data_IF_428550083501
#
_entry.id   IF_428550083501
#
_cell.length_a   1.000
_cell.length_b   1.000
_cell.length_c   1.000
_cell.angle_alpha   90.00
_cell.angle_beta   90.00
_cell.angle_gamma   90.00
#
_symmetry.space_group_name_H-M   'P 1'
#
loop_
_entity.id
_entity.type
_entity.pdbx_description
1 polymer ?
#
# COMPACT_ATOMS: atom_id res chain seq x y z
N UNK A 1 -21.55 -7.85 2.23
CA UNK A 1 -21.33 -9.43 2.53
C UNK A 1 -20.31 -10.06 1.37
N UNK A 2 -20.55 -9.43 0.25
CA UNK A 2 -20.19 -10.61 -1.61
C UNK A 2 -18.53 -10.02 -1.04
N UNK A 3 -18.36 -9.05 -1.20
CA UNK A 3 -16.65 -8.22 -1.43
C UNK A 3 -15.70 -8.82 -0.41
N UNK A 4 -16.37 -9.52 1.09
CA UNK A 4 -15.42 -9.67 2.50
C UNK A 4 -15.19 -10.97 1.69
N UNK A 5 -16.55 -11.55 1.39
CA UNK A 5 -16.08 -13.14 1.20
C UNK A 5 -14.90 -13.21 -0.03
N UNK A 6 -15.12 -12.47 -1.25
CA UNK A 6 -13.91 -12.32 -2.23
C UNK A 6 -12.54 -11.98 -1.52
N UNK A 7 -12.50 -11.10 -0.25
CA UNK A 7 -11.09 -10.09 0.30
C UNK A 7 -10.75 -11.89 1.33
N UNK A 8 -11.76 -12.60 1.87
CA UNK A 8 -11.32 -13.87 2.31
C UNK A 8 -10.72 -14.83 1.90
N UNK A 9 -11.74 -15.05 1.06
CA UNK A 9 -10.66 -16.14 -0.55
C UNK A 9 -9.41 -15.65 -1.28
N UNK A 10 -9.12 -14.28 -1.34
CA UNK A 10 -7.95 -13.61 -1.90
C UNK A 10 -7.31 -14.31 -0.95
N UNK A 11 -7.47 -13.87 0.36
CA UNK A 11 -6.28 -14.36 1.32
C UNK A 11 -6.13 -15.36 1.51
N UNK A 12 -7.12 -16.50 1.39
CA UNK A 12 -6.20 -17.64 1.76
C UNK A 12 -5.31 -18.09 0.43
N UNK A 13 -6.02 -17.69 -0.83
CA UNK A 13 -5.11 -17.79 -2.44
C UNK A 13 -3.72 -17.31 -1.86
N UNK A 14 -3.35 -16.21 -1.84
CA UNK A 14 -2.48 -14.98 -1.13
C UNK A 14 -1.58 -16.13 -0.05
N UNK A 15 -2.17 -16.93 0.55
CA UNK A 15 -1.12 -17.62 1.55
C UNK A 15 -0.91 -19.18 1.74
N UNK A 16 -2.05 -19.88 1.72
CA UNK A 16 -1.62 -20.78 1.55
C UNK A 16 -1.30 -21.61 0.02
N UNK A 17 -1.25 -23.04 0.15
CA UNK A 17 -0.45 -24.09 -0.90
C UNK A 17 -1.99 -24.64 -1.55
N UNK A 18 -1.82 -24.86 -3.07
CA UNK A 18 -0.99 -24.95 -3.44
C UNK A 18 -0.38 -23.44 -3.92
N UNK A 19 -1.44 -22.17 -4.13
CA UNK A 19 -0.96 -21.29 -4.79
C UNK A 19 -0.14 -19.98 -4.45
N UNK A 20 -0.66 -19.99 -3.14
CA UNK A 20 0.84 -18.95 -2.41
C UNK A 20 1.09 -17.98 -2.83
N UNK A 21 0.36 -17.13 -3.86
CA UNK A 21 0.17 -15.44 -4.42
C UNK A 21 1.31 -14.38 -4.02
N UNK A 22 1.67 -14.61 -2.43
CA UNK A 22 2.55 -13.74 -2.04
C UNK A 22 3.90 -14.02 -2.42
N UNK A 23 4.46 -15.48 -2.89
CA UNK A 23 5.78 -16.07 -2.61
C UNK A 23 6.52 -15.55 -4.27
N UNK A 24 5.45 -15.09 -5.11
CA UNK A 24 5.67 -15.32 -6.82
C UNK A 24 5.41 -13.69 -7.16
N UNK A 25 6.43 -13.31 -7.92
CA UNK A 25 6.43 -11.46 -8.49
C UNK A 25 5.06 -10.91 -8.89
N UNK A 26 4.65 -11.39 -10.07
CA UNK A 26 3.46 -10.79 -10.54
C UNK A 26 2.46 -11.08 -9.86
N UNK A 27 1.95 -12.49 -9.49
CA UNK A 27 0.59 -12.15 -8.45
C UNK A 27 0.94 -11.73 -6.99
N UNK A 28 1.84 -11.77 -6.71
CA UNK A 28 1.98 -11.41 -5.23
C UNK A 28 1.36 -9.81 -5.43
N UNK A 29 2.21 -9.03 -6.30
CA UNK A 29 1.50 -7.85 -6.82
C UNK A 29 0.34 -7.14 -7.03
N UNK A 30 -0.26 -8.47 -7.48
CA UNK A 30 -1.72 -8.26 -8.79
C UNK A 30 -2.46 -8.36 -7.54
N UNK A 31 -2.24 -9.45 -6.29
CA UNK A 31 -3.11 -9.78 -5.12
C UNK A 31 -3.46 -8.72 -3.97
N UNK A 32 -1.92 -7.87 -4.14
CA UNK A 32 -2.46 -7.03 -3.50
C UNK A 32 -3.02 -5.57 -3.91
N UNK A 33 -2.59 -5.26 -5.21
CA UNK A 33 -2.91 -4.41 -6.19
C UNK A 33 -5.03 -4.58 -6.16
N UNK A 34 -5.41 -5.89 -6.16
CA UNK A 34 -6.46 -6.04 -6.87
C UNK A 34 -7.11 -5.93 -5.18
N UNK A 35 -6.71 -6.48 -4.33
CA UNK A 35 -7.38 -6.88 -2.94
C UNK A 35 -7.25 -5.34 -2.28
N UNK A 36 -6.23 -4.44 -2.03
CA UNK A 36 -6.20 -3.05 -1.03
C UNK A 36 -6.41 -1.76 -2.23
N UNK A 37 -6.21 -1.91 -3.18
CA UNK A 37 -6.33 -1.32 -4.64
C UNK A 37 -7.74 -0.63 -5.49
N UNK A 38 -8.54 -2.15 -5.61
CA UNK A 38 -9.75 -2.35 -6.11
C UNK A 38 -10.85 -2.61 -4.96
N UNK A 39 -10.55 -4.12 -4.29
CA UNK A 39 -11.83 -4.63 -3.63
C UNK A 39 -12.38 -3.92 -2.04
N UNK A 40 -11.35 -3.49 -1.76
CA UNK A 40 -10.88 -2.04 -0.70
C UNK A 40 -11.53 -1.24 -0.51
N UNK A 41 -11.49 -0.32 -1.52
CA UNK A 41 -12.02 0.62 -1.87
C UNK A 41 -13.56 0.39 -2.65
N UNK A 42 -13.90 -0.07 -2.98
CA UNK A 42 -15.26 -0.68 -3.64
C UNK A 42 -16.03 -0.83 -2.26
N UNK A 43 -15.38 -1.55 -1.13
CA UNK A 43 -16.21 -1.92 -0.01
C UNK A 43 -16.46 -0.70 0.78
N UNK A 44 -15.97 0.70 0.54
CA UNK A 44 -16.40 1.51 1.42
C UNK A 44 -17.05 3.14 0.48
N UNK A 45 -17.16 2.66 -0.91
CA UNK A 45 -17.06 3.17 -2.16
C UNK A 45 -18.72 2.73 -2.75
N UNK A 46 -19.82 2.39 -1.92
CA UNK A 46 -20.57 1.56 -2.78
C UNK A 46 -21.53 2.27 -3.32
N UNK A 47 -21.13 4.02 -2.70
CA UNK A 47 -22.65 4.60 -3.81
C UNK A 47 -22.17 5.02 -5.20
N UNK A 48 -20.87 4.66 -5.70
CA UNK A 48 -20.23 4.63 -7.44
C UNK A 48 -21.16 4.74 -8.15
N UNK A 49 -21.30 5.45 -9.17
CA UNK A 49 -22.46 6.05 -10.55
C UNK A 49 -21.59 5.87 -11.27
N UNK A 50 -21.88 5.65 -12.65
CA UNK A 50 -20.69 6.06 -13.79
C UNK A 50 -20.26 7.56 -14.16
N UNK A 51 -21.84 8.34 -13.51
CA UNK A 51 -21.49 9.76 -13.01
C UNK A 51 -20.96 10.24 -12.47
N UNK A 52 -20.26 9.47 -11.72
CA UNK A 52 -19.48 10.47 -10.29
C UNK A 52 -18.44 10.75 -10.73
N UNK A 53 -17.80 12.02 -9.75
CA UNK A 53 -16.35 12.96 -9.93
C UNK A 53 -15.62 12.55 -8.76
N UNK A 54 -14.70 13.26 -8.48
CA UNK A 54 -13.85 13.32 -7.30
C UNK A 54 -13.31 12.08 -6.60
N UNK A 55 -14.19 12.00 -5.45
CA UNK A 55 -13.30 10.80 -4.60
C UNK A 55 -14.18 9.90 -4.63
N UNK A 56 -15.48 9.58 -5.42
CA UNK A 56 -16.75 8.65 -5.73
C UNK A 56 -16.56 8.34 -7.40
N UNK A 57 -15.60 9.02 -7.90
CA UNK A 57 -14.99 8.31 -9.19
C UNK A 57 -14.83 6.76 -9.65
N UNK A 58 -15.28 6.82 -10.90
CA UNK A 58 -14.25 5.33 -11.26
C UNK A 58 -12.86 4.98 -11.63
N UNK A 59 -12.11 6.24 -11.43
CA UNK A 59 -10.58 6.04 -11.55
C UNK A 59 -10.25 5.81 -10.19
N UNK A 60 -10.86 7.06 -9.51
CA UNK A 60 -10.05 6.96 -7.38
C UNK A 60 -9.53 4.85 -7.61
N UNK A 61 -10.27 4.09 -7.70
CA UNK A 61 -9.86 2.27 -7.73
C UNK A 61 -8.27 2.39 -8.37
N UNK A 62 -8.38 2.89 -9.33
CA UNK A 62 -6.88 2.68 -10.41
C UNK A 62 -6.25 3.65 -9.52
N UNK A 63 -6.46 4.70 -8.98
CA UNK A 63 -5.45 5.64 -8.04
C UNK A 63 -4.93 4.64 -6.53
N UNK A 64 -5.80 4.05 -5.97
CA UNK A 64 -5.62 3.60 -4.94
C UNK A 64 -4.56 2.12 -5.57
N UNK A 65 -4.88 1.40 -6.35
CA UNK A 65 -4.28 0.31 -7.40
C UNK A 65 -2.65 0.74 -7.41
N UNK A 66 -2.64 1.52 -7.84
CA UNK A 66 -1.38 2.32 -8.80
C UNK A 66 -0.25 2.31 -7.14
N UNK A 67 -0.85 3.57 -6.36
CA UNK A 67 -0.62 3.67 -5.16
C UNK A 67 0.07 2.43 -4.46
N UNK A 68 -1.15 1.01 -4.69
CA UNK A 68 -0.61 -0.08 -3.39
C UNK A 68 0.43 -0.66 -3.91
N UNK A 69 0.40 -0.60 -5.55
CA UNK A 69 1.14 -0.94 -6.16
C UNK A 69 2.52 -0.57 -6.16
N UNK A 70 2.90 0.12 -5.91
CA UNK A 70 3.93 0.97 -5.74
C UNK A 70 4.34 0.19 -4.43
N UNK A 71 4.01 0.77 -3.17
CA UNK A 71 3.96 0.63 -1.95
C UNK A 71 4.39 -0.76 -1.67
N UNK A 72 3.68 -1.70 -2.34
CA UNK A 72 4.20 -3.53 -2.49
C UNK A 72 5.18 -3.48 -2.91
N UNK A 73 5.65 -3.07 -4.07
CA UNK A 73 7.04 -2.92 -4.55
C UNK A 73 8.36 -3.09 -3.98
N UNK A 74 7.88 -1.54 -2.75
CA UNK A 74 9.04 -1.04 -1.77
C UNK A 74 9.23 -1.79 -0.78
N UNK A 75 8.07 -2.14 -0.56
CA UNK A 75 8.34 -3.23 0.73
C UNK A 75 8.47 -4.99 0.76
N UNK A 76 8.60 -4.96 -0.34
CA UNK A 76 9.70 -6.28 -0.98
C UNK A 76 11.12 -6.08 -0.51
N UNK A 77 11.60 -4.69 -0.83
CA UNK A 77 12.85 -4.70 -0.73
C UNK A 77 13.59 -4.96 1.38
N UNK A 78 12.80 -4.16 1.68
CA UNK A 78 13.72 -5.04 3.05
C UNK A 78 13.72 -6.70 3.45
N UNK A 79 12.34 -6.89 2.49
CA UNK A 79 12.49 -8.52 2.76
C UNK A 79 13.02 -9.64 1.95
N UNK A 80 13.74 -8.97 1.11
CA UNK A 80 14.89 -9.50 -0.18
C UNK A 80 15.23 -10.51 0.53
N UNK A 81 15.92 -10.74 1.34
CA UNK A 81 16.98 -11.72 2.45
C UNK A 81 16.46 -12.90 2.98
N UNK A 82 14.96 -12.20 3.59
CA UNK A 82 14.82 -13.10 4.19
C UNK A 82 13.49 -14.26 2.95
N UNK A 83 13.00 -13.35 2.20
CA UNK A 83 12.69 -14.05 0.81
C UNK A 83 12.81 -14.99 -0.32
N UNK A 84 14.55 -14.68 -0.16
CA UNK A 84 15.44 -15.59 -0.83
C UNK A 84 15.70 -16.68 0.10
N UNK A 85 15.68 -16.66 1.28
CA UNK A 85 16.49 -17.71 2.08
C UNK A 85 15.35 -18.54 2.49
N UNK A 86 13.90 -18.29 2.09
CA UNK A 86 12.94 -19.13 2.00
C UNK A 86 12.55 -19.22 0.73
N UNK A 87 13.33 -19.49 -0.53
CA UNK A 87 13.14 -19.86 -1.29
C UNK A 87 11.64 -19.13 -2.63
N UNK A 88 11.59 -18.11 -2.29
CA UNK A 88 10.57 -16.94 -2.64
C UNK A 88 11.09 -16.39 -3.93
N UNK A 89 10.06 -16.14 -4.77
CA UNK A 89 10.52 -15.35 -5.80
C UNK A 89 9.75 -13.82 -6.16
N UNK A 90 9.93 -13.02 -5.12
CA UNK A 90 9.36 -11.32 -5.14
C UNK A 90 10.07 -10.33 -5.90
N UNK A 91 9.53 -9.33 -6.38
CA UNK A 91 10.16 -8.31 -7.71
C UNK A 91 11.49 -8.30 -7.02
N UNK A 92 11.91 -7.48 -5.50
CA UNK A 92 13.28 -7.68 -4.76
C UNK A 92 14.19 -8.35 -4.88
N UNK A 93 13.49 -9.92 -4.97
CA UNK A 93 15.15 -11.67 -5.06
C UNK A 93 14.85 -11.55 -6.75
N UNK A 94 14.01 -11.16 -7.90
CA UNK A 94 14.06 -11.32 -8.92
C UNK A 94 14.70 -10.05 -9.77
N UNK A 95 14.76 -8.96 -9.37
CA UNK A 95 15.51 -8.04 -9.83
C UNK A 95 16.39 -7.00 -8.98
N UNK A 96 16.94 -6.11 -9.36
CA UNK A 96 17.81 -5.29 -8.78
C UNK A 96 16.96 -4.58 -7.73
N UNK A 97 17.38 -3.45 -6.95
CA UNK A 97 16.79 -2.93 -5.69
C UNK A 97 16.40 -1.56 -7.07
N UNK A 98 17.06 -1.02 -7.58
CA UNK A 98 17.45 0.25 -8.05
C UNK A 98 15.91 0.07 -9.40
N UNK A 99 15.79 -1.25 -10.17
CA UNK A 99 14.81 -1.08 -10.81
C UNK A 99 13.41 -1.64 -10.19
N UNK A 100 13.59 -2.02 -8.81
CA UNK A 100 12.16 -1.98 -8.16
C UNK A 100 11.66 -0.25 -7.78
N UNK A 101 12.45 0.22 -7.37
CA UNK A 101 12.33 1.45 -6.92
C UNK A 101 11.80 2.31 -7.95
N UNK A 102 12.50 2.15 -9.13
CA UNK A 102 11.86 2.53 -10.58
C UNK A 102 10.59 2.15 -11.14
N UNK A 103 10.40 0.85 -10.92
CA UNK A 103 8.89 0.90 -10.94
C UNK A 103 7.96 1.36 -10.18
N UNK A 104 8.32 1.35 -8.44
CA UNK A 104 7.48 1.95 -7.47
C UNK A 104 7.45 3.42 -7.85
N UNK A 105 8.47 4.11 -8.67
CA UNK A 105 8.26 5.55 -8.84
C UNK A 105 6.98 5.73 -10.36
N UNK A 106 7.41 4.49 -11.22
CA UNK A 106 6.70 4.60 -12.24
C UNK A 106 5.10 4.85 -12.09
N UNK A 107 4.60 3.28 -10.79
CA UNK A 107 3.31 3.31 -10.72
C UNK A 107 2.79 4.55 -9.67
N UNK A 108 3.69 5.24 -8.89
CA UNK A 108 3.00 6.61 -8.30
C UNK A 108 3.30 7.89 -8.95
N UNK A 109 4.21 7.59 -10.14
CA UNK A 109 3.56 9.05 -11.22
C UNK A 109 2.40 8.60 -11.94
N UNK A 110 2.40 7.31 -12.53
CA UNK A 110 0.61 6.53 -13.03
C UNK A 110 -0.60 7.63 -11.97
N UNK A 111 -0.42 7.10 -10.53
CA UNK A 111 -1.29 7.36 -9.65
C UNK A 111 -1.40 8.79 -9.91
N UNK A 112 -0.95 9.78 -9.62
CA UNK A 112 -1.25 11.39 -10.46
C UNK A 112 -1.43 11.65 -10.98
N UNK A 113 -1.47 11.29 -12.42
CA UNK A 113 -2.17 11.28 -13.46
C UNK A 113 -3.44 10.84 -13.58
N UNK A 114 -3.87 9.67 -12.86
CA UNK A 114 -5.11 9.14 -12.35
C UNK A 114 -5.55 10.28 -11.51
N UNK A 115 -4.98 10.74 -10.34
CA UNK A 115 -5.55 11.40 -9.30
C UNK A 115 -6.04 12.85 -9.66
N UNK A 116 -5.14 13.22 -11.01
CA UNK A 116 -5.64 14.68 -11.89
C UNK A 116 -6.78 14.29 -12.76
N UNK A 117 -7.31 13.18 -13.37
CA UNK A 117 -8.31 13.16 -14.05
C UNK A 117 -9.87 13.03 -12.88
N UNK A 118 -9.26 12.69 -11.95
CA UNK A 118 -10.33 12.45 -10.37
C UNK A 118 -11.28 14.28 -10.30
N UNK A 119 -10.42 14.90 -10.42
CA UNK A 119 -10.52 16.48 -10.12
C UNK A 119 -10.37 16.67 -9.17
N UNK A 120 -10.02 15.27 -7.70
CA UNK A 120 -9.14 15.36 -6.82
C UNK A 120 -8.07 15.71 -6.12
N UNK A 121 -8.27 17.24 -5.87
CA UNK A 121 -6.59 17.46 -5.58
C UNK A 121 -6.09 17.14 -4.56
N UNK A 122 -6.46 16.50 -3.80
CA UNK A 122 -6.04 16.18 -2.27
C UNK A 122 -5.43 15.17 -2.62
N UNK A 123 -5.81 14.00 -3.83
CA UNK A 123 -5.22 12.87 -4.09
C UNK A 123 -3.59 12.80 -4.55
N UNK A 124 -3.94 14.01 -5.63
CA UNK A 124 -2.76 14.69 -6.69
C UNK A 124 -1.46 15.09 -5.22
N UNK A 125 -1.97 16.01 -4.23
CA UNK A 125 -0.71 16.29 -3.09
C UNK A 125 -0.16 15.00 -2.71
N UNK A 126 -1.05 14.14 -2.01
CA UNK A 126 -0.48 13.01 -1.46
C UNK A 126 0.25 12.17 -2.21
N UNK A 127 -0.01 12.24 -3.19
CA UNK A 127 1.18 11.17 -4.07
C UNK A 127 2.30 11.91 -4.61
N UNK A 128 2.15 12.95 -5.12
CA UNK A 128 3.28 14.02 -4.95
C UNK A 128 4.33 14.12 -4.10
N UNK A 129 3.92 14.37 -2.76
CA UNK A 129 4.27 14.33 -1.16
C UNK A 129 5.12 12.70 -1.70
N UNK A 130 4.41 11.65 -1.52
CA UNK A 130 4.93 10.40 -2.17
C UNK A 130 5.75 10.44 -3.08
N UNK A 131 5.85 10.53 -4.20
CA UNK A 131 7.03 10.86 -5.13
C UNK A 131 7.99 11.07 -4.70
N UNK A 132 8.12 12.56 -4.05
CA UNK A 132 9.72 12.77 -3.63
C UNK A 132 10.40 12.01 -2.66
N UNK A 133 9.90 11.41 -1.95
CA UNK A 133 10.37 10.29 -0.92
C UNK A 133 10.66 9.03 -1.69
N UNK A 134 10.06 8.73 -2.65
CA UNK A 134 10.43 7.69 -3.33
C UNK A 134 11.55 8.34 -4.41
N UNK A 135 11.60 9.13 -5.22
CA UNK A 135 12.74 9.50 -5.74
C UNK A 135 14.21 10.44 -4.90
N UNK A 136 14.39 10.15 -3.54
CA UNK A 136 14.99 10.44 -2.77
C UNK A 136 15.91 8.94 -2.34
N UNK A 137 14.98 7.82 -2.21
CA UNK A 137 15.72 6.59 -2.64
C UNK A 137 16.17 6.02 -3.54
N UNK A 138 15.92 6.71 -5.03
CA UNK A 138 16.64 6.33 -5.90
C UNK A 138 18.52 6.36 -5.86
N UNK A 139 18.31 7.57 -4.95
CA UNK A 139 20.01 8.22 -4.90
C UNK A 139 20.70 7.94 -3.19
N UNK A 140 19.81 7.20 -2.46
CA UNK A 140 20.11 7.01 -0.96
C UNK A 140 19.83 5.61 -1.06
N UNK A 141 20.74 4.99 -0.33
CA UNK A 141 21.13 3.67 0.29
C UNK A 141 20.38 3.72 1.74
N UNK A 142 19.58 4.58 2.42
CA UNK A 142 19.65 4.88 3.70
C UNK A 142 18.19 4.11 3.76
N UNK A 143 18.28 2.95 5.10
CA UNK A 143 17.04 2.69 5.09
C UNK A 143 15.48 3.38 5.56
N UNK A 144 16.31 4.25 6.67
CA UNK A 144 15.03 5.24 6.97
C UNK A 144 14.49 5.76 6.06
N UNK A 145 15.04 6.67 4.62
CA UNK A 145 14.33 6.95 3.81
C UNK A 145 13.38 5.77 2.77
N UNK A 146 13.59 4.77 2.77
CA UNK A 146 13.24 3.56 2.23
C UNK A 146 12.10 3.23 2.94
N UNK A 147 11.97 3.01 4.49
CA UNK A 147 10.85 2.79 5.20
C UNK A 147 9.91 4.31 5.79
N UNK A 148 10.47 5.18 5.23
CA UNK A 148 9.71 6.01 5.07
C UNK A 148 8.89 6.50 3.60
N UNK A 149 9.45 5.96 2.81
CA UNK A 149 8.34 6.49 1.46
C UNK A 149 7.80 4.94 1.08
N UNK A 150 7.99 3.87 2.21
CA UNK A 150 6.77 2.86 1.94
C UNK A 150 5.71 3.18 3.32
N UNK A 151 6.03 3.47 4.49
CA UNK A 151 4.99 4.53 5.27
C UNK A 151 4.09 5.41 5.45
N UNK A 152 4.52 6.51 4.22
CA UNK A 152 4.39 7.78 4.38
C UNK A 152 2.94 7.79 3.32
N UNK A 153 3.03 7.11 2.66
CA UNK A 153 1.94 7.04 1.83
C UNK A 153 0.46 6.73 2.49
N UNK A 154 1.03 5.69 2.62
CA UNK A 154 -0.36 5.18 4.04
C UNK A 154 -0.58 5.70 4.94
N UNK A 155 0.39 6.66 5.13
CA UNK A 155 -0.06 7.14 6.78
C UNK A 155 -1.31 8.35 6.35
N UNK A 156 -0.60 8.82 4.94
CA UNK A 156 -1.08 10.30 4.21
C UNK A 156 -2.85 9.78 3.73
N UNK A 157 -2.79 8.52 3.08
CA UNK A 157 -3.93 7.83 3.01
C UNK A 157 -4.90 7.85 4.26
N UNK A 158 -4.18 7.10 5.16
CA UNK A 158 -4.91 7.06 6.46
C UNK A 158 -5.69 7.94 7.48
N UNK A 159 -4.82 9.61 7.12
CA UNK A 159 -5.17 10.41 7.51
C UNK A 159 -6.36 11.35 6.50
N UNK A 160 -6.00 10.83 5.26
CA UNK A 160 -6.94 11.25 4.16
C UNK A 160 -8.88 10.36 4.83
N UNK A 161 -8.77 9.04 5.08
CA UNK A 161 -9.54 8.18 5.27
C UNK A 161 -10.23 8.83 6.60
N UNK A 162 -9.21 8.98 7.63
CA UNK A 162 -9.69 9.18 9.13
C UNK A 162 -10.33 10.87 8.89
N UNK A 163 -10.00 11.62 7.61
CA UNK A 163 -10.79 12.89 7.65
C UNK A 163 -12.36 12.84 7.07
N UNK A 164 -12.52 11.99 6.67
CA UNK A 164 -13.90 11.50 5.82
C UNK A 164 -14.88 10.53 6.98
N UNK A 165 -14.18 9.48 7.66
CA UNK A 165 -14.87 8.32 8.56
C UNK A 165 -13.89 8.28 10.18
N UNK A 166 -14.44 9.16 10.57
CA UNK A 166 -13.69 9.76 12.10
C UNK A 166 -14.18 8.44 13.09
N UNK A 167 -14.93 7.38 12.65
CA UNK A 167 -14.91 6.01 13.44
C UNK A 167 -13.39 5.24 12.94
N UNK A 168 -13.31 5.25 11.94
CA UNK A 168 -11.88 4.60 10.87
C UNK A 168 -10.63 5.51 12.15
N UNK A 169 -10.74 6.58 12.43
CA UNK A 169 -9.21 8.15 12.90
C UNK A 169 -9.89 7.18 14.23
N UNK A 170 -10.48 7.04 14.85
CA UNK A 170 -10.45 6.48 16.54
C UNK A 170 -9.80 5.19 16.83
N UNK A 171 -10.65 4.32 15.87
CA UNK A 171 -10.24 2.84 15.25
C UNK A 171 -8.41 2.97 15.55
N UNK A 172 -7.63 3.42 14.38
CA UNK A 172 -6.88 3.73 13.71
C UNK A 172 -5.80 4.12 15.45
N UNK A 173 -6.36 5.39 16.14
CA UNK A 173 -5.52 5.37 17.26
C UNK A 173 -5.53 4.52 18.12
N UNK A 174 -6.76 3.81 18.62
CA UNK A 174 -6.97 2.86 19.47
C UNK A 174 -5.83 1.66 18.72
N UNK A 175 -5.99 1.48 17.90
CA UNK A 175 -4.96 0.21 17.31
C UNK A 175 -3.36 0.57 17.44
N UNK A 176 -3.07 2.11 17.46
CA UNK A 176 -1.81 2.55 17.39
C UNK A 176 -1.52 2.32 19.35
N UNK A 177 -2.07 2.89 20.16
CA UNK A 177 -2.24 2.78 21.32
C UNK A 177 -2.04 1.11 21.73
N UNK A 178 -2.89 0.13 21.60
CA UNK A 178 -2.72 -0.43 21.82
C UNK A 178 -1.62 -1.27 21.46
N UNK A 179 -1.36 -1.79 20.30
CA UNK A 179 0.11 -1.94 19.72
C UNK A 179 1.64 -1.88 20.09
N UNK A 180 1.45 -0.34 20.69
CA UNK A 180 2.42 0.01 21.76
C UNK A 180 2.62 -0.57 22.77
N UNK A 181 1.12 -0.46 23.42
CA UNK A 181 1.22 -0.97 24.92
C UNK A 181 1.85 -2.47 25.01
N UNK A 182 1.22 -2.94 23.96
CA UNK A 182 1.26 -4.66 23.70
C UNK A 182 2.87 -5.16 23.68
N UNK A 183 4.13 -4.13 22.77
CA UNK A 183 5.04 -4.42 21.78
C UNK A 183 6.02 -3.91 23.05
N UNK A 184 5.66 -3.05 23.87
CA UNK A 184 6.23 -2.79 25.31
C UNK A 184 6.21 -3.36 26.31
N UNK A 185 5.39 -4.45 26.41
CA UNK A 185 5.19 -5.04 28.01
C UNK A 185 5.65 -6.67 27.40
N UNK A 186 5.37 -6.94 26.02
CA UNK A 186 5.92 -8.35 25.96
C UNK A 186 6.76 -8.20 25.71
N UNK A 187 7.81 -7.35 24.67
CA UNK A 187 8.85 -7.48 24.01
C UNK A 187 10.20 -6.42 24.45
N UNK A 188 9.56 -5.55 24.94
CA UNK A 188 10.24 -4.59 25.46
C UNK A 188 11.00 -3.19 24.21
N UNK A 189 10.02 -3.47 23.06
CA UNK A 189 10.11 -2.81 21.67
C UNK A 189 9.58 -1.92 21.78
N UNK A 190 9.72 -0.51 21.15
CA UNK A 190 8.87 0.85 20.92
C UNK A 190 8.69 0.34 19.28
N UNK A 191 6.88 0.27 19.03
CA UNK A 191 6.56 -0.39 17.93
C UNK A 191 4.89 0.68 18.07
N UNK A 192 4.38 0.74 17.00
CA UNK A 192 5.58 1.34 15.50
C UNK A 192 5.98 2.32 15.90
N UNK A 193 7.59 2.39 14.58
CA UNK A 193 8.15 3.38 14.80
C UNK A 193 8.14 4.29 12.74
N UNK A 194 7.88 5.45 12.87
CA UNK A 194 7.86 6.05 11.52
C UNK A 194 9.45 5.66 11.00
N UNK A 195 10.44 5.44 11.81
CA UNK A 195 11.87 5.55 10.54
C UNK A 195 12.46 3.89 11.00
#
# INVERSE_FOLDING_TARGET
GFLILVLIVLGAIYSVPPFRLKDRPISGLLANVVGYGFIVPFTVMSDMTINNNGLLGWDNPFYFALTIGAVYLLTTIPDKEGDKNTGKKTFAVILSTPLVKLLALILLIDSVVVANSSHFTLLVILSTISILTVIITLFSDSEKILFLSIKLPILLLTILAGYFFYIYAIFIVALLIGTRLYYRKRFKMEYPKLT
#
